data_IF_360782610181
#
_entry.id   IF_360782610181
#
_cell.length_a   1.000
_cell.length_b   1.000
_cell.length_c   1.000
_cell.angle_alpha   90.00
_cell.angle_beta   90.00
_cell.angle_gamma   90.00
#
_symmetry.space_group_name_H-M   'P 1'
#
loop_
_entity.id
_entity.type
_entity.pdbx_description
1 polymer ?
#
# COMPACT_ATOMS: atom_id res chain seq x y z
N UNK A 1 -4.57 9.40 7.02
CA UNK A 1 -3.55 8.27 7.87
C UNK A 1 -3.22 8.88 9.13
N UNK A 2 -3.26 8.30 10.65
CA UNK A 2 -2.35 8.44 11.24
C UNK A 2 -1.11 7.74 11.89
N UNK A 3 0.03 7.53 11.54
CA UNK A 3 0.79 6.80 11.77
C UNK A 3 1.44 6.80 12.95
N UNK A 4 1.01 5.85 14.26
CA UNK A 4 2.28 6.04 15.24
C UNK A 4 3.68 5.55 15.21
N UNK A 5 4.54 5.47 16.18
CA UNK A 5 5.71 4.85 15.54
C UNK A 5 5.97 3.97 15.95
N UNK A 6 6.29 3.06 14.63
CA UNK A 6 6.87 1.58 14.66
C UNK A 6 5.45 1.03 13.92
N UNK A 7 4.52 1.65 13.45
CA UNK A 7 3.34 1.18 12.72
C UNK A 7 3.65 1.27 11.26
N UNK A 8 2.56 0.32 10.81
CA UNK A 8 2.69 -0.24 9.52
C UNK A 8 1.76 -0.71 9.17
N UNK A 9 1.27 -0.69 7.19
CA UNK A 9 0.55 -1.17 6.57
C UNK A 9 1.13 -3.32 6.44
N UNK A 10 -0.07 -3.78 5.97
CA UNK A 10 0.31 -4.73 5.48
C UNK A 10 1.24 -4.71 3.79
N UNK A 11 1.41 -5.50 3.43
CA UNK A 11 1.43 -5.39 1.61
C UNK A 11 -0.20 -5.79 0.77
N UNK A 12 -0.20 -4.66 0.30
CA UNK A 12 -1.53 -4.49 -0.11
C UNK A 12 -1.33 -3.66 -1.52
N UNK A 13 -2.50 -3.93 -2.48
CA UNK A 13 -3.04 -2.87 -3.44
C UNK A 13 -4.55 -2.08 -3.11
N UNK A 14 -4.76 -1.91 -4.37
CA UNK A 14 -6.42 -1.02 -4.41
C UNK A 14 -6.89 -1.38 -5.33
N UNK A 15 -8.49 -1.21 -5.50
CA UNK A 15 -8.79 -1.29 -6.02
C UNK A 15 -9.40 -0.04 -7.13
N UNK A 16 -8.46 1.08 -6.92
CA UNK A 16 -8.78 2.79 -7.11
C UNK A 16 -7.46 2.85 -7.53
N UNK A 17 -7.39 4.06 -8.16
CA UNK A 17 -6.03 4.74 -8.08
C UNK A 17 -6.63 5.76 -7.01
N UNK A 18 -4.79 6.12 -6.40
CA UNK A 18 -4.48 6.68 -5.27
C UNK A 18 -3.47 7.49 -5.23
N UNK A 19 -3.43 8.76 -4.80
CA UNK A 19 -2.57 9.54 -4.44
C UNK A 19 -2.25 10.01 -2.63
N UNK A 20 -0.70 9.96 -2.17
CA UNK A 20 -0.65 10.53 -1.09
C UNK A 20 0.52 11.27 -0.77
N UNK A 21 0.55 12.02 -0.34
CA UNK A 21 1.58 12.96 0.72
C UNK A 21 1.68 13.08 2.06
N UNK A 22 2.63 13.10 3.00
CA UNK A 22 3.07 13.37 4.41
C UNK A 22 2.81 14.74 4.23
N UNK A 23 1.99 14.89 5.61
CA UNK A 23 1.59 16.25 6.31
C UNK A 23 2.39 16.42 7.23
N UNK A 24 2.75 15.32 8.60
CA UNK A 24 3.30 15.51 9.60
C UNK A 24 4.41 14.36 9.48
N UNK A 25 5.58 14.94 10.11
CA UNK A 25 6.86 13.25 9.75
C UNK A 25 6.66 13.09 8.70
N UNK A 26 7.58 11.31 8.27
CA UNK A 26 7.70 11.03 7.20
C UNK A 26 7.42 9.57 7.26
N UNK A 27 6.81 9.30 6.23
CA UNK A 27 6.20 7.28 5.86
C UNK A 27 7.38 7.23 5.59
N UNK A 28 7.50 5.70 5.63
CA UNK A 28 7.98 4.89 4.34
C UNK A 28 7.37 3.85 3.77
N UNK A 29 7.73 4.39 2.40
CA UNK A 29 6.95 3.42 1.45
C UNK A 29 7.87 2.58 0.70
N UNK A 30 7.49 1.01 0.58
CA UNK A 30 7.95 0.48 -0.08
C UNK A 30 7.13 -0.27 -1.23
N UNK A 31 7.47 -0.53 -2.52
CA UNK A 31 6.95 -0.63 -3.61
C UNK A 31 7.13 -2.17 -4.08
N UNK A 32 6.28 -2.67 -4.32
CA UNK A 32 6.29 -4.24 -4.72
C UNK A 32 6.06 -4.53 -6.62
N UNK A 33 6.62 -5.38 -7.29
CA UNK A 33 6.10 -6.05 -8.98
C UNK A 33 5.59 -7.31 -8.34
N UNK A 34 5.01 -7.32 -8.99
CA UNK A 34 4.01 -9.34 -9.31
C UNK A 34 5.26 -9.65 -10.23
N UNK A 35 5.48 -11.09 -9.74
CA UNK A 35 6.38 -11.95 -10.30
C UNK A 35 6.03 -13.11 -11.56
N UNK A 36 5.04 -13.36 -10.91
CA UNK A 36 4.06 -14.38 -11.79
C UNK A 36 2.85 -13.93 -12.45
N UNK A 37 1.91 -14.78 -13.49
CA UNK A 37 1.02 -14.56 -14.23
C UNK A 37 -0.01 -13.91 -13.62
N UNK A 38 -0.52 -14.10 -12.19
CA UNK A 38 -1.75 -14.57 -11.95
C UNK A 38 -2.88 -14.95 -12.22
N UNK A 39 -2.25 -16.26 -12.41
CA UNK A 39 -3.62 -17.34 -12.71
C UNK A 39 -3.56 -17.69 -11.55
N UNK A 40 -3.16 -17.67 -10.67
CA UNK A 40 -3.94 -18.56 -9.33
C UNK A 40 -4.16 -17.55 -8.62
N UNK A 41 -5.70 -17.65 -7.96
CA UNK A 41 -6.01 -16.06 -7.71
C UNK A 41 -5.65 -16.00 -5.98
N UNK A 42 -5.20 -17.18 -5.55
CA UNK A 42 -4.78 -17.35 -4.06
C UNK A 42 -3.13 -16.97 -3.72
N UNK A 43 -2.27 -16.79 -4.76
CA UNK A 43 -1.03 -17.23 -5.29
C UNK A 43 -0.43 -15.22 -5.39
N UNK A 44 0.66 -14.59 -4.82
CA UNK A 44 1.31 -14.27 -5.85
C UNK A 44 2.77 -14.01 -5.17
N UNK A 45 3.67 -14.03 -6.00
CA UNK A 45 5.08 -13.73 -5.81
C UNK A 45 5.47 -12.44 -6.06
N UNK A 46 6.08 -12.03 -5.16
CA UNK A 46 6.40 -10.56 -5.29
C UNK A 46 7.88 -10.30 -4.70
N UNK A 47 8.14 -9.16 -5.40
CA UNK A 47 9.53 -8.22 -5.16
C UNK A 47 9.29 -7.14 -4.97
N UNK A 48 10.22 -6.16 -4.03
CA UNK A 48 10.47 -5.24 -3.59
C UNK A 48 11.49 -4.44 -4.45
N UNK A 49 10.72 -3.72 -5.16
CA UNK A 49 11.31 -2.74 -6.65
C UNK A 49 11.85 -1.19 -6.10
N UNK A 50 11.31 -0.94 -5.00
CA UNK A 50 12.11 0.40 -4.30
C UNK A 50 11.61 0.35 -2.71
N UNK A 51 12.02 1.75 -2.33
CA UNK A 51 11.55 2.45 -1.06
C UNK A 51 12.10 3.80 -0.77
N UNK A 52 11.05 4.33 -0.34
CA UNK A 52 11.31 5.66 -0.37
C UNK A 52 10.65 6.54 1.03
N UNK A 53 11.54 7.48 1.83
CA UNK A 53 10.87 8.13 2.09
C UNK A 53 10.17 9.31 2.00
N UNK A 54 8.94 9.47 2.73
CA UNK A 54 8.22 10.58 1.94
C UNK A 54 7.83 11.36 3.12
N UNK A 55 8.44 12.77 2.94
CA UNK A 55 8.02 13.89 3.93
C UNK A 55 7.29 15.12 3.54
N UNK A 56 6.73 15.92 3.91
CA UNK A 56 5.98 17.32 3.54
C UNK A 56 6.91 18.03 1.97
N UNK A 57 7.92 18.09 2.65
CA UNK A 57 8.84 18.52 1.30
C UNK A 57 9.05 17.50 0.06
N UNK A 58 8.86 16.14 -0.08
CA UNK A 58 9.20 15.51 -1.21
C UNK A 58 8.00 15.37 -2.09
N UNK A 59 7.08 15.98 -1.82
CA UNK A 59 5.52 15.52 -2.44
C UNK A 59 4.97 14.27 -2.22
N UNK A 60 4.49 14.38 -3.30
CA UNK A 60 3.11 12.76 -3.16
C UNK A 60 3.82 11.37 -4.05
N UNK A 61 3.33 10.31 -3.71
CA UNK A 61 3.33 9.27 -4.17
C UNK A 61 1.72 8.83 -5.07
N UNK A 62 2.12 8.01 -5.95
CA UNK A 62 0.77 7.42 -6.72
C UNK A 62 0.25 5.97 -6.73
N UNK A 63 -0.31 5.36 -6.41
CA UNK A 63 -0.75 4.06 -7.10
C UNK A 63 -2.04 3.78 -8.18
N UNK A 64 -1.52 3.24 -8.95
CA UNK A 64 -2.56 2.26 -10.15
C UNK A 64 -3.32 1.32 -9.39
N UNK A 65 -4.23 1.47 -10.00
CA UNK A 65 -5.29 -0.27 -9.69
C UNK A 65 -4.77 -1.57 -9.57
N UNK A 66 -4.61 -2.42 -8.43
CA UNK A 66 -4.09 -3.81 -8.38
C UNK A 66 -2.82 -3.72 -8.67
N UNK A 67 -2.02 -4.54 -9.37
CA UNK A 67 -1.16 -5.33 -9.35
C UNK A 67 -0.18 -3.88 -9.71
N UNK A 68 -0.28 -2.54 -10.24
CA UNK A 68 0.18 -1.64 -10.78
C UNK A 68 0.56 -0.64 -8.93
N UNK A 69 -0.33 -0.94 -8.13
CA UNK A 69 -0.01 -0.32 -6.78
C UNK A 69 0.07 -1.20 -5.44
N UNK A 70 0.60 -2.17 -6.14
CA UNK A 70 1.49 -3.30 -4.82
C UNK A 70 2.41 -2.19 -4.07
N UNK A 71 1.91 -2.00 -2.77
CA UNK A 71 2.89 -1.51 -1.89
C UNK A 71 2.88 -1.80 -0.54
N UNK A 72 3.44 -1.37 0.29
CA UNK A 72 3.58 -0.89 1.88
C UNK A 72 3.68 0.16 2.61
N UNK A 73 3.16 0.65 2.78
CA UNK A 73 3.28 2.10 4.18
C UNK A 73 3.80 2.07 5.87
N UNK A 74 4.76 2.61 6.01
CA UNK A 74 4.62 2.56 7.69
C UNK A 74 5.19 3.92 8.35
N UNK A 75 5.68 3.29 9.43
CA UNK A 75 6.42 4.84 10.04
C UNK A 75 7.45 4.23 10.74
N UNK A 76 8.89 3.66 10.49
CA UNK A 76 10.06 3.44 11.46
C UNK A 76 10.48 4.59 11.99
N UNK A 77 9.84 5.73 12.33
CA UNK A 77 10.55 6.69 13.23
C UNK A 77 10.23 6.32 14.14
N UNK A 78 10.64 7.53 15.05
CA UNK A 78 10.21 7.67 16.77
C UNK A 78 8.78 8.52 16.98
N UNK A 79 8.83 9.33 16.34
CA UNK A 79 7.57 10.47 16.14
C UNK A 79 6.88 10.13 15.41
N UNK A 80 4.78 10.29 15.64
CA UNK A 80 4.05 10.14 14.91
C UNK A 80 3.97 11.12 13.44
N UNK A 81 3.92 10.32 12.06
CA UNK A 81 3.71 10.50 11.14
C UNK A 81 2.22 10.77 10.70
N UNK A 82 1.74 11.86 9.92
CA UNK A 82 0.47 11.58 9.42
C UNK A 82 0.37 12.07 8.34
N UNK A 83 -0.44 10.77 7.39
CA UNK A 83 -0.71 11.38 5.84
C UNK A 83 -2.06 11.78 5.33
N UNK A 84 -2.02 12.23 4.09
CA UNK A 84 -3.45 12.77 3.56
C UNK A 84 -3.33 11.84 2.02
N UNK A 85 -4.36 10.79 1.93
CA UNK A 85 -4.67 9.98 1.02
C UNK A 85 -6.26 10.21 0.12
N UNK A 86 -6.01 10.74 -1.37
CA UNK A 86 -7.44 10.99 -2.01
C UNK A 86 -7.30 9.44 -2.88
N UNK A 87 -8.22 8.90 -2.97
CA UNK A 87 -8.93 7.27 -3.94
C UNK A 87 -9.71 8.10 -4.66
N UNK A 88 -9.26 7.16 -5.95
CA UNK A 88 -10.36 7.69 -6.83
C UNK A 88 -11.57 6.17 -6.24
N UNK A 89 -12.51 6.35 -7.02
CA UNK A 89 -14.19 5.58 -6.70
C UNK A 89 -13.48 4.25 -6.59
N UNK A 90 -14.00 2.89 -5.61
CA UNK A 90 -13.74 1.90 -5.49
C UNK A 90 -14.24 1.25 -7.49
N UNK A 91 -13.91 -0.01 -7.73
CA UNK A 91 -14.19 -0.66 -8.97
C UNK A 91 -13.94 -1.94 -8.07
N UNK A 92 -15.79 -2.35 -8.50
CA UNK A 92 -16.19 -3.53 -7.43
C UNK A 92 -16.62 -3.76 -6.19
N UNK A 93 -16.61 -5.14 -5.51
CA UNK A 93 -16.82 -4.86 -4.19
C UNK A 93 -16.09 -5.15 -3.16
N UNK A 94 -14.70 -5.89 -4.31
CA UNK A 94 -13.02 -5.70 -3.38
C UNK A 94 -12.69 -4.37 -3.37
N UNK A 95 -11.93 -3.75 -2.19
CA UNK A 95 -11.47 -2.45 -1.90
C UNK A 95 -9.94 -2.69 -2.25
N UNK A 96 -9.43 -3.75 -2.37
CA UNK A 96 -8.04 -4.29 -2.80
C UNK A 96 -7.70 -5.87 -2.39
N UNK A 97 -6.23 -6.02 -2.06
CA UNK A 97 -5.90 -7.41 -1.82
C UNK A 97 -4.30 -6.90 -1.10
N UNK A 98 -4.84 -8.45 0.31
CA UNK A 98 -3.26 -8.25 0.62
C UNK A 98 -2.81 -9.51 1.11
N UNK A 99 -1.01 -9.12 0.58
CA UNK A 99 -0.22 -10.02 0.05
C UNK A 99 0.88 -10.60 0.95
N UNK A 100 1.19 -11.86 1.50
CA UNK A 100 1.94 -12.32 2.32
C UNK A 100 3.22 -12.62 1.40
N UNK A 101 4.69 -12.24 1.15
CA UNK A 101 5.30 -12.56 0.10
C UNK A 101 5.86 -14.02 0.95
N UNK A 102 6.49 -14.51 1.82
CA UNK A 102 6.22 -15.41 2.82
C UNK A 102 5.77 -16.38 2.51
N UNK A 103 4.31 -16.65 1.97
CA UNK A 103 3.98 -17.58 1.68
C UNK A 103 3.75 -17.79 0.31
N UNK A 104 4.11 -16.78 -0.53
CA UNK A 104 3.40 -16.58 -2.13
C UNK A 104 1.98 -16.81 -2.02
N UNK A 105 1.02 -15.76 -1.00
CA UNK A 105 -0.10 -15.69 -0.60
C UNK A 105 -0.68 -14.18 -1.06
N UNK A 106 -2.04 -14.11 -1.60
CA UNK A 106 -2.84 -13.36 -1.74
C UNK A 106 -4.48 -13.33 -1.62
N UNK A 107 -4.87 -12.42 -0.70
CA UNK A 107 -6.39 -12.63 -0.61
C UNK A 107 -7.11 -11.07 -1.27
N UNK A 108 -8.27 -11.13 -1.18
CA UNK A 108 -9.21 -10.35 -1.36
C UNK A 108 -9.86 -9.32 0.33
N UNK A 109 -8.85 -8.31 0.36
CA UNK A 109 -9.95 -7.00 1.33
C UNK A 109 -10.87 -6.56 0.98
N UNK A 110 -12.16 -7.41 1.53
CA UNK A 110 -13.52 -6.65 1.46
C UNK A 110 -13.85 -5.14 2.24
N UNK A 111 -13.72 -4.28 2.31
CA UNK A 111 -14.44 -3.38 3.19
C UNK A 111 -16.00 -4.01 4.60
N UNK A 112 -15.09 -4.25 4.87
CA UNK A 112 -16.18 -4.78 6.49
C UNK A 112 -17.12 -3.72 6.41
N UNK A 113 -18.34 -3.75 6.37
CA UNK A 113 -19.40 -3.14 6.99
C UNK A 113 -19.51 -2.08 8.11
N UNK A 114 -19.06 -0.97 6.91
CA UNK A 114 -18.97 0.31 8.35
C UNK A 114 -20.05 0.20 9.34
#
# INVERSE_FOLDING_TARGET
FVWPPGTGTTIHDHSSWGAYCCAIGSVLEERYERLDAGSRPDRARLRKAWQLSWSGEDGASTVMPGDKGIHRVGNPGEGTAISVHLYGPQIGEVDGRDYDPGRDYVCDRREGTK
#
